data_IF_482607964336
#
_entry.id   IF_482607964336
#
_cell.length_a   1.000
_cell.length_b   1.000
_cell.length_c   1.000
_cell.angle_alpha   90.00
_cell.angle_beta   90.00
_cell.angle_gamma   90.00
#
_symmetry.space_group_name_H-M   'P 1'
#
loop_
_entity.id
_entity.type
_entity.pdbx_description
1 polymer ?
#
# COMPACT_ATOMS: atom_id res chain seq x y z
N UNK A 1 -11.47 13.96 8.69
CA UNK A 1 -12.17 13.17 9.30
C UNK A 1 -11.07 12.11 8.50
N UNK A 2 -11.64 11.73 7.29
CA UNK A 2 -11.03 10.93 6.29
C UNK A 2 -9.88 11.33 5.93
N UNK A 3 -9.10 12.20 5.75
CA UNK A 3 -8.16 12.62 5.55
C UNK A 3 -6.89 12.33 5.89
N UNK A 4 -7.33 12.90 7.48
CA UNK A 4 -6.61 12.43 8.65
C UNK A 4 -6.31 10.87 8.61
N UNK A 5 -7.19 10.34 8.66
CA UNK A 5 -7.18 8.95 9.09
C UNK A 5 -6.59 7.71 7.26
N UNK A 6 -6.66 8.52 6.49
CA UNK A 6 -5.77 8.20 5.60
C UNK A 6 -4.45 8.46 5.51
N UNK A 7 -3.46 9.74 6.33
CA UNK A 7 -2.64 10.34 6.35
C UNK A 7 -1.89 9.33 7.41
N UNK A 8 -2.68 8.66 8.48
CA UNK A 8 -1.93 7.87 9.40
C UNK A 8 -2.11 6.41 8.63
N UNK A 9 -2.98 6.11 7.25
CA UNK A 9 -2.60 4.46 7.66
C UNK A 9 -1.46 4.42 6.14
N UNK A 10 -1.43 5.66 5.62
CA UNK A 10 -0.24 5.68 4.51
C UNK A 10 0.93 5.71 5.37
N UNK A 11 0.86 6.57 6.01
CA UNK A 11 2.50 6.90 7.21
C UNK A 11 2.81 5.80 8.04
N UNK A 12 1.73 5.20 9.07
CA UNK A 12 2.23 3.73 9.17
C UNK A 12 2.50 2.95 7.93
N UNK A 13 2.11 2.77 6.93
CA UNK A 13 2.57 1.50 5.77
C UNK A 13 3.85 2.18 4.85
N UNK A 14 4.16 3.07 4.68
CA UNK A 14 5.48 3.62 4.53
C UNK A 14 6.28 2.72 5.72
N UNK A 15 6.19 3.36 6.95
CA UNK A 15 7.21 3.00 7.62
C UNK A 15 7.60 1.65 7.79
N UNK A 16 6.03 0.94 7.96
CA UNK A 16 5.91 -0.93 8.29
C UNK A 16 6.88 -1.40 6.45
N UNK A 17 6.54 -0.59 5.37
CA UNK A 17 7.11 -1.13 3.95
C UNK A 17 8.55 -0.61 3.87
N UNK A 18 8.64 0.53 4.43
CA UNK A 18 10.10 0.99 3.56
C UNK A 18 11.22 0.73 4.78
N UNK A 19 10.77 1.06 5.84
CA UNK A 19 11.95 1.11 7.28
C UNK A 19 12.07 -0.25 7.67
N UNK A 20 10.95 -1.07 8.19
CA UNK A 20 11.13 -2.37 8.46
C UNK A 20 11.11 -3.54 7.73
N UNK A 21 10.20 -3.82 6.61
CA UNK A 21 10.06 -5.19 6.17
C UNK A 21 11.02 -4.72 4.76
N UNK A 22 11.36 -4.05 4.08
CA UNK A 22 12.50 -4.11 2.78
C UNK A 22 13.58 -4.26 3.33
N UNK A 23 14.23 -3.82 4.74
CA UNK A 23 15.29 -3.66 5.24
C UNK A 23 15.95 -5.21 5.99
N UNK A 24 14.51 -5.72 6.22
CA UNK A 24 14.64 -6.88 6.99
C UNK A 24 14.36 -8.36 5.78
N UNK A 25 13.78 -7.95 4.80
CA UNK A 25 13.97 -9.16 3.40
C UNK A 25 14.85 -9.15 2.91
N UNK A 26 15.14 -7.91 2.07
CA UNK A 26 16.15 -7.57 1.24
C UNK A 26 16.33 -8.27 -0.05
N UNK A 27 14.81 -8.68 -0.50
CA UNK A 27 14.73 -9.49 -1.69
C UNK A 27 15.13 -8.61 -2.91
N UNK A 28 15.94 -8.99 -3.54
CA UNK A 28 16.15 -8.39 -4.99
C UNK A 28 15.54 -8.62 -5.92
N UNK A 29 15.37 -7.31 -7.02
CA UNK A 29 14.20 -7.12 -7.93
C UNK A 29 14.35 -8.41 -9.10
N UNK A 30 13.52 -8.45 -9.80
CA UNK A 30 12.91 -9.29 -11.21
C UNK A 30 14.20 -9.19 -12.08
N UNK A 31 14.13 -7.86 -12.71
CA UNK A 31 15.20 -7.54 -13.06
C UNK A 31 16.69 -7.86 -12.47
N UNK A 32 17.35 -7.83 -11.40
CA UNK A 32 18.47 -8.13 -11.30
C UNK A 32 18.43 -9.70 -10.56
N UNK A 33 17.25 -10.51 -11.13
CA UNK A 33 17.45 -11.94 -10.48
C UNK A 33 17.82 -12.77 -11.94
N UNK A 34 16.97 -11.83 -13.08
CA UNK A 34 16.14 -12.53 -14.29
C UNK A 34 16.64 -11.66 -15.55
N UNK A 35 17.96 -11.71 -15.88
CA UNK A 35 18.70 -10.69 -16.97
C UNK A 35 17.76 -10.41 -18.08
N UNK A 36 16.94 -11.52 -18.27
CA UNK A 36 15.74 -10.96 -19.80
C UNK A 36 14.84 -10.44 -19.60
N UNK A 37 14.15 -10.13 -18.01
CA UNK A 37 14.05 -8.64 -17.56
C UNK A 37 14.58 -7.18 -17.97
N UNK A 38 13.59 -7.00 -18.68
CA UNK A 38 14.42 -5.25 -18.96
C UNK A 38 12.88 -4.27 -18.66
N UNK A 39 13.36 -3.57 -17.16
CA UNK A 39 12.21 -2.64 -16.71
C UNK A 39 11.69 -1.53 -17.56
N UNK A 40 10.61 -1.42 -17.53
CA UNK A 40 10.58 -0.36 -18.77
C UNK A 40 10.13 1.22 -18.01
N UNK A 41 10.94 1.10 -16.87
CA UNK A 41 11.17 2.49 -16.32
C UNK A 41 12.79 2.42 -15.86
N UNK A 42 13.11 3.65 -15.27
CA UNK A 42 14.21 3.34 -14.24
C UNK A 42 14.25 2.81 -13.40
N UNK A 43 15.59 2.08 -13.13
CA UNK A 43 15.66 0.78 -12.22
C UNK A 43 15.68 1.46 -10.88
N UNK A 44 14.59 1.09 -9.74
CA UNK A 44 14.20 1.52 -8.89
C UNK A 44 15.65 0.87 -7.84
N UNK A 45 16.42 1.45 -7.42
CA UNK A 45 17.62 1.18 -6.25
C UNK A 45 17.39 0.44 -5.05
N UNK A 46 16.34 0.39 -4.49
CA UNK A 46 15.70 -0.18 -3.30
C UNK A 46 15.58 -1.65 -3.61
N UNK A 47 14.93 -2.53 -2.37
CA UNK A 47 14.87 -3.87 -2.22
C UNK A 47 13.24 -3.92 -3.22
N UNK A 48 12.72 -5.30 -3.51
CA UNK A 48 11.88 -5.42 -3.98
C UNK A 48 10.61 -5.81 -3.13
N UNK A 49 10.48 -6.92 -1.72
CA UNK A 49 9.30 -6.73 -1.01
C UNK A 49 9.20 -6.03 0.12
N UNK A 50 8.26 -5.73 0.37
CA UNK A 50 7.10 -5.68 -0.26
C UNK A 50 7.09 -4.36 -1.30
N UNK A 51 6.18 -4.16 -2.16
CA UNK A 51 5.53 -3.09 -3.02
C UNK A 51 5.20 -2.14 -2.17
N UNK A 52 5.98 -0.72 -2.34
CA UNK A 52 5.92 0.42 -1.54
C UNK A 52 4.48 1.26 -2.23
N UNK A 53 4.37 1.01 -3.51
CA UNK A 53 3.30 1.93 -4.47
C UNK A 53 1.93 1.57 -3.78
N UNK A 54 1.88 -0.39 -4.16
CA UNK A 54 0.77 -1.09 -4.09
C UNK A 54 0.26 -0.21 -2.41
N UNK A 55 1.53 -0.63 -1.36
CA UNK A 55 1.24 -0.57 0.00
C UNK A 55 0.48 0.51 -0.02
N UNK A 56 1.24 2.13 -0.61
CA UNK A 56 0.86 3.43 -0.17
C UNK A 56 -0.46 3.77 -0.89
N UNK A 57 -1.08 3.18 -2.17
CA UNK A 57 -2.55 3.21 -2.57
C UNK A 57 -3.33 2.52 -2.38
N UNK A 58 -3.42 1.30 -1.75
CA UNK A 58 -4.01 0.94 -0.87
C UNK A 58 -4.37 1.33 0.34
N UNK A 59 -3.68 1.74 1.38
CA UNK A 59 -3.63 2.59 2.35
C UNK A 59 -4.18 3.34 2.49
N UNK A 60 -4.55 4.24 1.42
CA UNK A 60 -5.85 5.53 1.23
C UNK A 60 -6.55 4.80 0.45
N UNK A 61 -6.75 4.10 -0.11
CA UNK A 61 -8.08 3.70 -0.98
C UNK A 61 -9.12 2.72 0.22
N UNK A 62 -8.61 1.92 1.07
CA UNK A 62 -9.36 1.15 1.85
C UNK A 62 -9.80 1.98 2.94
N UNK A 63 -8.99 3.04 3.55
CA UNK A 63 -9.74 4.27 4.34
C UNK A 63 -11.27 4.97 3.45
N UNK A 64 -10.40 5.35 2.41
CA UNK A 64 -11.89 5.50 1.01
C UNK A 64 -13.06 4.99 1.39
N UNK A 65 -12.57 3.49 0.91
CA UNK A 65 -13.64 2.50 0.50
C UNK A 65 -14.89 2.59 2.17
N UNK A 66 -13.80 2.76 3.27
CA UNK A 66 -14.62 2.31 4.36
C UNK A 66 -15.29 3.55 5.02
N UNK A 67 -14.71 4.75 4.66
CA UNK A 67 -15.20 6.09 5.34
C UNK A 67 -15.80 6.81 4.25
N UNK A 68 -16.25 6.79 3.19
CA UNK A 68 -16.44 7.81 1.56
C UNK A 68 -17.80 6.69 1.33
N UNK A 69 -19.01 7.34 0.59
CA UNK A 69 -20.33 6.77 0.05
C UNK A 69 -20.05 6.29 -0.95
N UNK A 70 -20.84 5.21 -1.44
CA UNK A 70 -20.83 5.07 -3.18
C UNK A 70 -19.64 5.35 -3.74
N UNK A 71 -19.44 4.96 -5.17
CA UNK A 71 -18.46 5.89 -6.17
C UNK A 71 -16.67 6.07 -5.28
N UNK A 72 -17.36 7.09 -4.58
CA UNK A 72 -16.21 7.72 -3.90
C UNK A 72 -15.44 6.86 -3.10
N UNK A 73 -15.58 5.64 -2.42
CA UNK A 73 -15.16 5.02 -1.99
C UNK A 73 -14.60 3.82 -2.84
N UNK A 74 -15.45 3.70 -4.10
CA UNK A 74 -15.14 2.29 -4.56
C UNK A 74 -13.33 2.92 -5.75
N UNK A 75 -13.83 4.40 -6.11
CA UNK A 75 -13.08 4.25 -7.36
C UNK A 75 -11.19 4.69 -6.78
N UNK A 76 -10.97 4.96 -5.72
CA UNK A 76 -9.39 4.73 -5.21
C UNK A 76 -9.00 3.37 -5.20
N UNK A 77 -10.17 2.00 -5.02
CA UNK A 77 -10.09 1.00 -5.02
C UNK A 77 -9.40 0.82 -6.27
N UNK A 78 -10.11 1.12 -7.51
CA UNK A 78 -10.04 0.75 -8.97
C UNK A 78 -8.53 1.11 -9.06
N UNK A 79 -8.36 2.51 -8.54
CA UNK A 79 -7.01 3.06 -9.08
C UNK A 79 -5.98 2.47 -8.61
N UNK A 80 -5.98 1.80 -7.12
CA UNK A 80 -4.76 1.48 -6.55
C UNK A 80 -4.76 -0.29 -7.05
N UNK A 81 -5.67 -0.70 -7.19
CA UNK A 81 -5.24 -2.34 -8.35
C UNK A 81 -4.93 -1.32 -9.65
N UNK A 82 -5.37 -0.64 -10.22
CA UNK A 82 -4.50 -0.51 -11.09
C UNK A 82 -3.11 -0.22 -10.94
N UNK A 83 -2.30 0.86 -10.42
CA UNK A 83 -1.07 1.07 -9.71
C UNK A 83 -0.33 -0.59 -9.10
N UNK A 84 -1.00 -1.32 -8.39
CA UNK A 84 -0.48 -2.78 -8.38
C UNK A 84 -0.50 -3.78 -9.45
N UNK A 85 -1.12 -3.68 -10.81
CA UNK A 85 -1.31 -4.63 -11.80
C UNK A 85 0.28 -3.65 -11.94
N UNK A 86 0.19 -2.35 -12.18
CA UNK A 86 1.28 -1.88 -12.98
C UNK A 86 3.09 -2.06 -12.72
N UNK A 87 3.11 -1.94 -11.51
CA UNK A 87 4.39 -2.87 -10.77
C UNK A 87 4.97 -4.12 -11.57
N UNK A 88 3.68 -4.44 -11.35
CA UNK A 88 3.90 -6.16 -12.63
C UNK A 88 4.59 -5.79 -14.01
N UNK A 89 3.10 -5.56 -14.35
CA UNK A 89 3.46 -5.07 -15.79
C UNK A 89 4.82 -4.25 -16.06
N UNK A 90 5.64 -3.54 -15.60
CA UNK A 90 6.88 -2.71 -15.50
C UNK A 90 7.92 -3.92 -15.44
N UNK A 91 7.70 -4.22 -14.90
CA UNK A 91 8.54 -5.86 -14.47
C UNK A 91 9.71 -5.44 -13.51
N UNK A 92 9.04 -4.70 -12.13
CA UNK A 92 9.88 -4.38 -11.31
C UNK A 92 9.74 -4.93 -10.12
N UNK A 93 8.28 -5.49 -9.42
CA UNK A 93 8.12 -6.26 -8.33
C UNK A 93 7.69 -7.35 -9.29
N UNK A 94 7.36 -8.77 -8.15
CA UNK A 94 7.28 -9.98 -8.26
C UNK A 94 5.22 -10.01 -7.43
N UNK A 95 4.46 -11.04 -7.63
CA UNK A 95 3.47 -10.87 -7.70
C UNK A 95 3.23 -11.34 -5.93
N UNK A 96 4.15 -11.57 -4.96
CA UNK A 96 3.94 -11.46 -3.92
C UNK A 96 4.72 -10.13 -2.92
N UNK A 97 5.29 -9.71 -3.85
CA UNK A 97 5.42 -8.18 -3.07
C UNK A 97 4.07 -7.35 -3.34
N UNK A 98 3.39 -7.54 -4.92
CA UNK A 98 2.19 -6.77 -4.47
C UNK A 98 0.98 -7.15 -3.62
N UNK A 99 1.35 -8.52 -3.44
CA UNK A 99 0.12 -8.94 -2.54
C UNK A 99 0.30 -8.74 -0.92
N UNK A 100 1.71 -8.69 -0.56
CA UNK A 100 2.40 -8.01 0.73
C UNK A 100 2.21 -6.71 0.96
N UNK A 101 2.34 -5.99 0.12
CA UNK A 101 1.97 -4.56 0.18
C UNK A 101 0.61 -4.47 0.00
N UNK A 102 -0.31 -5.09 -0.43
CA UNK A 102 -1.61 -5.01 -0.01
C UNK A 102 -2.20 -5.29 1.25
N UNK A 103 -1.16 -6.49 1.90
CA UNK A 103 -1.81 -6.75 3.33
C UNK A 103 -1.08 -5.86 4.11
N UNK A 104 -0.17 -5.50 4.18
CA UNK A 104 0.66 -4.17 4.94
C UNK A 104 -0.69 -2.96 4.77
N UNK A 105 -1.34 -2.90 4.16
CA UNK A 105 -2.57 -1.19 3.76
C UNK A 105 -3.52 -2.14 4.00
N UNK A 106 -3.97 -3.38 3.89
CA UNK A 106 -5.50 -3.62 4.93
C UNK A 106 -5.13 -3.48 6.39
N UNK A 107 -4.07 -4.18 7.05
CA UNK A 107 -3.65 -3.71 8.72
C UNK A 107 -3.68 -2.35 8.94
N UNK A 108 -2.82 -1.51 8.01
CA UNK A 108 -2.62 -0.37 8.84
C UNK A 108 -4.41 0.61 8.36
N UNK A 109 -4.21 0.42 7.48
CA UNK A 109 -5.88 1.39 7.07
C UNK A 109 -7.43 0.55 7.69
N UNK A 110 -7.54 -0.54 8.55
CA UNK A 110 -7.64 -1.30 10.04
C UNK A 110 -7.78 -0.84 10.75
N UNK A 111 -6.74 -0.69 11.28
CA UNK A 111 -5.84 0.12 12.70
C UNK A 111 -6.38 1.64 12.55
N UNK A 112 -6.04 2.31 11.76
CA UNK A 112 -6.15 3.85 11.65
C UNK A 112 -7.81 4.14 11.53
N UNK A 113 -8.59 3.09 10.96
CA UNK A 113 -10.37 3.27 10.90
C UNK A 113 -10.70 3.23 12.53
N UNK A 114 -10.17 2.36 13.08
CA UNK A 114 -10.47 1.93 14.48
C UNK A 114 -10.35 2.32 15.59
N UNK A 115 -9.15 3.63 15.41
CA UNK A 115 -8.37 4.66 16.44
C UNK A 115 -9.55 5.68 16.20
N UNK A 116 -9.48 5.88 15.00
CA UNK A 116 -10.31 7.29 14.92
C UNK A 116 -11.43 7.03 15.03
N UNK A 117 -12.33 6.08 14.46
CA UNK A 117 -13.70 5.94 15.72
C UNK A 117 -13.49 5.65 17.07
N UNK A 118 -12.80 5.40 17.69
CA UNK A 118 -12.75 4.97 19.42
C UNK A 118 -12.23 6.84 19.55
N UNK A 119 -11.62 7.79 19.03
CA UNK A 119 -11.27 8.94 19.25
C UNK A 119 -12.62 9.73 19.08
N UNK A 120 -12.99 10.02 18.44
CA UNK A 120 -14.66 10.20 18.03
C UNK A 120 -15.96 9.95 18.39
N UNK A 121 -16.13 8.26 19.12
CA UNK A 121 -17.52 8.38 19.60
C UNK A 121 -17.78 8.87 20.19
N UNK A 122 -18.94 9.99 20.64
CA UNK A 122 -19.61 10.14 21.60
C UNK A 122 -19.31 9.20 23.03
N UNK A 123 -18.82 10.03 24.07
CA UNK A 123 -19.11 8.84 25.53
C UNK A 123 -20.17 8.84 25.65
N UNK A 124 -21.12 8.00 25.74
CA UNK A 124 -22.62 7.53 26.16
C UNK A 124 -22.18 7.72 28.03
N UNK A 125 -22.81 9.12 28.16
CA UNK A 125 -22.88 9.08 29.65
C UNK A 125 -24.26 8.50 29.84
#
# INVERSE_FOLDING_TARGET
KTGVTAALSLLSGFLITNLLIKNAVARPRPFDTYTQIIPLIIRPKDYSFPSGHTCASFAVALVCLRMLPGKWGILPVVLAGMIAFSRLYLGVHYPGDVLAGFLVALLTSTVACRLMRRTFSPQKS
#
